data_IF_719296146010
#
_entry.id   IF_719296146010
#
_cell.length_a   1.000
_cell.length_b   1.000
_cell.length_c   1.000
_cell.angle_alpha   90.00
_cell.angle_beta   90.00
_cell.angle_gamma   90.00
#
_symmetry.space_group_name_H-M   'P 1'
#
loop_
_entity.id
_entity.type
_entity.pdbx_description
1 polymer ?
#
# COMPACT_ATOMS: atom_id res chain seq x y z
N UNK A 1 -28.92 1.41 7.56
CA UNK A 1 -28.00 2.46 6.60
C UNK A 1 -27.51 1.64 5.52
N UNK A 2 -27.69 2.02 4.30
CA UNK A 2 -27.23 1.24 3.23
C UNK A 2 -25.65 1.59 3.23
N UNK A 3 -24.89 0.50 3.19
CA UNK A 3 -24.07 0.71 1.99
C UNK A 3 -23.99 0.50 0.71
N UNK A 4 -24.47 2.07 0.67
CA UNK A 4 -24.84 2.16 -0.98
C UNK A 4 -23.72 1.08 -2.20
N UNK A 5 -24.76 0.11 -2.69
CA UNK A 5 -23.46 -0.59 -3.87
C UNK A 5 -23.34 0.77 -4.74
N UNK A 6 -23.22 2.08 -5.12
CA UNK A 6 -22.64 2.72 -5.62
C UNK A 6 -21.08 3.02 -5.14
N UNK A 7 -20.82 2.86 -3.33
CA UNK A 7 -19.84 2.85 -2.66
C UNK A 7 -18.90 1.69 -3.40
N UNK A 8 -19.14 0.49 -3.49
CA UNK A 8 -18.62 -0.75 -3.75
C UNK A 8 -17.73 -0.41 -4.71
N UNK A 9 -18.08 -0.02 -5.80
CA UNK A 9 -17.84 0.55 -7.30
C UNK A 9 -16.85 1.51 -6.94
N UNK A 10 -16.63 2.39 -6.38
CA UNK A 10 -15.54 3.42 -6.34
C UNK A 10 -14.21 3.24 -6.65
N UNK A 11 -13.39 2.13 -6.04
CA UNK A 11 -12.61 1.48 -6.53
C UNK A 11 -11.95 1.20 -8.09
N UNK A 12 -13.44 0.92 -8.42
CA UNK A 12 -13.21 0.74 -9.99
C UNK A 12 -13.15 2.21 -10.96
N UNK A 13 -14.04 2.82 -10.82
CA UNK A 13 -14.07 4.52 -10.95
C UNK A 13 -13.39 5.42 -10.91
N UNK A 14 -12.01 5.02 -10.11
CA UNK A 14 -11.24 5.76 -9.11
C UNK A 14 -10.16 5.07 -10.20
N UNK A 15 -9.95 3.80 -10.02
CA UNK A 15 -9.10 3.31 -11.49
C UNK A 15 -8.92 3.61 -12.55
N UNK A 16 -9.98 3.85 -13.44
CA UNK A 16 -10.10 4.20 -14.27
C UNK A 16 -9.69 6.02 -14.41
N UNK A 17 -10.56 6.75 -14.03
CA UNK A 17 -10.45 7.62 -13.79
C UNK A 17 -9.28 8.57 -13.70
N UNK A 18 -8.38 7.45 -12.79
CA UNK A 18 -6.95 7.92 -12.40
C UNK A 18 -5.77 7.24 -13.87
N UNK A 19 -6.38 6.42 -14.30
CA UNK A 19 -5.67 6.15 -15.55
C UNK A 19 -5.57 7.07 -16.89
N UNK A 20 -6.90 7.49 -17.03
CA UNK A 20 -7.06 8.54 -17.70
C UNK A 20 -5.91 9.68 -17.73
N UNK A 21 -5.66 10.35 -16.05
CA UNK A 21 -5.12 11.40 -16.09
C UNK A 21 -3.40 11.12 -16.12
N UNK A 22 -3.22 10.08 -15.52
CA UNK A 22 -2.00 9.06 -16.22
C UNK A 22 -1.57 9.49 -17.78
N UNK A 23 -2.64 9.08 -18.32
CA UNK A 23 -2.34 9.43 -19.76
C UNK A 23 -1.34 10.49 -20.35
N UNK A 24 -1.29 11.75 -19.28
CA UNK A 24 -0.64 13.11 -19.37
C UNK A 24 0.56 12.82 -19.10
N UNK A 25 1.17 11.28 -18.49
CA UNK A 25 2.77 10.96 -18.31
C UNK A 25 2.96 9.51 -19.42
N UNK A 26 2.88 9.82 -20.60
CA UNK A 26 3.19 9.03 -21.89
C UNK A 26 2.33 7.48 -21.80
N UNK A 27 0.70 7.54 -21.01
CA UNK A 27 0.01 5.93 -20.83
C UNK A 27 -0.05 5.96 -22.63
N UNK A 28 0.08 4.88 -23.18
CA UNK A 28 -0.60 4.94 -24.30
C UNK A 28 -2.21 4.68 -24.46
N UNK A 29 -2.85 4.77 -25.67
CA UNK A 29 -4.22 5.14 -25.40
C UNK A 29 -4.58 3.05 -25.64
N UNK A 30 -3.71 2.24 -25.86
CA UNK A 30 -4.51 0.68 -26.14
C UNK A 30 -4.43 0.21 -24.24
N UNK A 31 -3.39 0.92 -23.71
CA UNK A 31 -3.52 0.59 -22.11
C UNK A 31 -4.84 1.04 -21.49
N UNK A 32 -5.01 2.18 -21.72
CA UNK A 32 -6.36 2.92 -21.19
C UNK A 32 -7.92 1.57 -21.30
N UNK A 33 -7.68 1.47 -22.21
CA UNK A 33 -9.05 0.52 -23.08
C UNK A 33 -8.74 -0.89 -21.83
N UNK A 34 -7.82 -1.30 -21.67
CA UNK A 34 -7.19 -2.53 -20.77
C UNK A 34 -7.84 -2.13 -19.63
N UNK A 35 -7.43 -1.22 -18.78
CA UNK A 35 -7.48 -0.58 -17.46
C UNK A 35 -8.86 -0.76 -17.88
N UNK A 36 -10.28 -0.16 -18.44
CA UNK A 36 -11.27 0.18 -18.51
C UNK A 36 -12.01 -1.25 -18.28
N UNK A 37 -11.54 -2.36 -19.51
CA UNK A 37 -12.10 -3.35 -19.40
C UNK A 37 -11.95 -4.43 -17.96
N UNK A 38 -10.77 -3.92 -17.57
CA UNK A 38 -10.36 -4.89 -16.12
C UNK A 38 -11.41 -4.34 -15.02
N UNK A 39 -11.30 -2.78 -14.61
CA UNK A 39 -12.46 -2.15 -14.45
C UNK A 39 -13.66 -2.48 -14.28
N UNK A 40 -14.07 -2.65 -15.56
CA UNK A 40 -15.57 -3.43 -15.78
C UNK A 40 -15.81 -4.20 -15.25
N UNK A 41 -15.21 -5.52 -15.98
CA UNK A 41 -14.93 -6.72 -15.32
C UNK A 41 -15.48 -7.03 -13.28
N UNK A 42 -14.32 -6.20 -13.21
CA UNK A 42 -14.07 -5.94 -11.53
C UNK A 42 -15.35 -6.01 -11.01
N UNK A 43 -15.61 -4.53 -11.40
CA UNK A 43 -16.83 -4.11 -11.35
C UNK A 43 -18.60 -4.98 -11.26
N UNK A 44 -18.71 -5.79 -12.58
CA UNK A 44 -19.15 -6.91 -12.82
C UNK A 44 -19.39 -7.89 -11.53
N UNK A 45 -18.09 -7.78 -11.12
CA UNK A 45 -17.76 -9.12 -10.18
C UNK A 45 -18.62 -8.84 -8.99
N UNK A 46 -18.11 -7.33 -8.57
CA UNK A 46 -18.63 -6.98 -7.36
C UNK A 46 -20.48 -6.66 -7.05
N UNK A 47 -20.79 -6.58 -8.58
CA UNK A 47 -22.45 -6.46 -8.69
C UNK A 47 -23.11 -7.56 -8.14
N UNK A 48 -22.51 -9.00 -8.48
CA UNK A 48 -22.88 -10.21 -8.83
C UNK A 48 -22.59 -11.09 -7.32
N UNK A 49 -21.67 -10.08 -6.46
CA UNK A 49 -21.05 -11.07 -5.20
C UNK A 49 -22.08 -10.80 -3.96
N UNK A 50 -22.60 -11.94 -3.68
CA UNK A 50 -24.03 -11.18 -2.11
C UNK A 50 -23.15 -10.21 -1.29
N UNK A 51 -24.20 -9.04 -1.23
CA UNK A 51 -23.85 -8.16 -0.11
C UNK A 51 -24.22 -8.71 1.36
N UNK A 52 -22.92 -8.74 2.29
CA UNK A 52 -23.01 -9.25 3.76
C UNK A 52 -21.81 -8.56 4.99
N UNK A 53 -22.12 -7.76 5.33
CA UNK A 53 -21.11 -6.67 5.84
C UNK A 53 -20.02 -7.12 6.86
N UNK A 54 -20.76 -8.32 7.13
CA UNK A 54 -20.39 -9.35 8.78
C UNK A 54 -19.34 -9.98 7.86
N UNK A 55 -19.14 -10.77 6.43
CA UNK A 55 -18.47 -11.43 5.86
C UNK A 55 -16.83 -11.20 5.82
N UNK A 56 -16.32 -12.05 6.17
CA UNK A 56 -14.72 -11.68 6.49
C UNK A 56 -14.37 -12.14 5.07
N UNK A 57 -15.08 -12.78 4.11
CA UNK A 57 -14.36 -13.00 2.94
C UNK A 57 -14.52 -11.56 1.52
N UNK A 58 -15.88 -11.07 1.90
CA UNK A 58 -16.25 -10.16 1.19
C UNK A 58 -15.24 -8.35 1.89
N UNK A 59 -14.94 -8.65 2.96
CA UNK A 59 -14.09 -7.67 3.34
C UNK A 59 -13.20 -8.14 3.18
N UNK A 60 -12.20 -9.00 2.82
CA UNK A 60 -11.30 -8.86 2.43
C UNK A 60 -11.02 -8.58 0.89
N UNK A 61 -12.62 -9.12 0.07
CA UNK A 61 -12.38 -8.48 -1.48
C UNK A 61 -12.32 -6.86 -1.92
N UNK A 62 -13.13 -6.36 -0.80
CA UNK A 62 -13.16 -4.58 -0.78
C UNK A 62 -11.44 -4.24 -0.65
N UNK A 63 -10.53 -5.07 0.32
CA UNK A 63 -9.69 -4.80 0.78
C UNK A 63 -8.51 -4.86 -0.16
N UNK A 64 -8.90 -5.67 -1.26
CA UNK A 64 -7.64 -6.04 -2.28
C UNK A 64 -7.91 -5.50 -3.42
N UNK A 65 -8.99 -5.66 -4.21
CA UNK A 65 -9.62 -4.76 -5.35
C UNK A 65 -9.03 -3.02 -5.55
N UNK A 66 -8.41 -2.34 -4.71
CA UNK A 66 -7.80 -1.71 -4.80
C UNK A 66 -6.60 -1.65 -5.11
N UNK A 67 -5.88 -2.57 -4.54
CA UNK A 67 -4.41 -3.23 -4.70
C UNK A 67 -4.11 -4.11 -6.34
N UNK A 68 -4.99 -4.71 -5.95
CA UNK A 68 -5.13 -5.07 -7.82
C UNK A 68 -5.29 -4.33 -8.66
N UNK A 69 -6.23 -3.06 -8.85
CA UNK A 69 -6.70 -2.32 -9.61
C UNK A 69 -5.46 -1.75 -9.87
N UNK A 70 -4.63 -0.84 -8.65
CA UNK A 70 -3.56 -0.30 -8.67
C UNK A 70 -2.17 -1.11 -9.54
N UNK A 71 -2.13 -2.42 -9.13
CA UNK A 71 -1.16 -3.23 -9.67
C UNK A 71 -1.32 -3.58 -11.30
N UNK A 72 -2.63 -3.22 -11.46
CA UNK A 72 -3.36 -3.33 -13.37
C UNK A 72 -2.25 -2.04 -13.71
N UNK A 73 -2.73 -0.90 -13.04
CA UNK A 73 -2.00 -0.12 -13.46
C UNK A 73 -0.74 0.03 -14.13
N UNK A 74 0.02 -0.47 -12.87
CA UNK A 74 1.31 0.06 -12.94
C UNK A 74 2.03 -1.35 -13.95
N UNK A 75 1.46 -2.49 -14.56
CA UNK A 75 1.21 -3.90 -15.64
C UNK A 75 1.36 -2.80 -16.77
N UNK A 76 0.16 -2.06 -16.59
CA UNK A 76 0.08 -1.42 -18.41
C UNK A 76 0.97 -0.14 -18.30
N UNK A 77 1.38 0.85 -17.72
CA UNK A 77 2.53 1.71 -17.60
C UNK A 77 4.03 0.88 -18.13
N UNK A 78 4.24 -0.64 -17.58
CA UNK A 78 5.41 -1.14 -18.25
C UNK A 78 5.51 -1.85 -19.51
N UNK A 79 4.10 -1.30 -20.55
CA UNK A 79 4.16 -1.93 -21.55
C UNK A 79 3.93 -3.42 -21.63
N UNK A 80 2.99 -3.73 -20.86
CA UNK A 80 2.89 -5.44 -20.51
C UNK A 80 4.73 -6.11 -20.28
N UNK A 81 5.48 -5.27 -20.30
CA UNK A 81 7.16 -5.89 -20.25
C UNK A 81 7.20 -5.83 -18.55
N UNK A 82 6.97 -7.27 -17.85
CA UNK A 82 6.93 -7.35 -16.63
C UNK A 82 8.54 -7.57 -16.38
N UNK A 83 9.30 -7.88 -17.33
CA UNK A 83 10.67 -8.14 -16.99
C UNK A 83 11.73 -6.75 -17.08
N UNK A 84 11.06 -5.89 -17.77
CA UNK A 84 11.13 -4.48 -17.23
C UNK A 84 11.17 -3.89 -15.95
N UNK A 85 12.00 -4.32 -14.87
CA UNK A 85 12.42 -4.26 -13.75
C UNK A 85 12.59 -2.75 -13.38
N UNK A 86 13.05 -1.57 -13.97
CA UNK A 86 13.09 -0.93 -14.05
C UNK A 86 12.22 0.19 -14.12
N UNK A 87 11.16 -0.21 -15.18
CA UNK A 87 9.89 0.50 -15.25
C UNK A 87 9.13 0.65 -14.02
N UNK A 88 9.14 -1.23 -13.38
CA UNK A 88 7.97 -1.59 -12.78
C UNK A 88 8.91 -0.51 -10.87
N UNK A 89 10.01 -0.21 -10.98
CA UNK A 89 10.13 0.29 -9.82
C UNK A 89 10.08 1.54 -9.84
N UNK A 90 10.35 2.49 -11.04
CA UNK A 90 10.01 4.22 -11.49
C UNK A 90 8.40 3.81 -11.26
N UNK A 91 7.44 2.82 -11.63
CA UNK A 91 6.09 2.92 -11.17
C UNK A 91 5.75 3.15 -9.70
N UNK A 92 6.63 2.03 -8.88
CA UNK A 92 6.41 2.02 -7.75
C UNK A 92 6.67 3.36 -6.73
N UNK A 93 8.02 4.00 -7.51
CA UNK A 93 8.44 5.77 -7.22
C UNK A 93 7.11 6.59 -6.99
N UNK A 94 6.84 6.50 -8.85
CA UNK A 94 5.48 7.38 -8.89
C UNK A 94 4.29 7.31 -7.90
N UNK A 95 4.02 6.31 -8.07
CA UNK A 95 2.57 5.65 -6.83
C UNK A 95 3.15 6.59 -5.61
N UNK A 96 4.37 6.32 -5.07
CA UNK A 96 4.74 6.57 -3.61
C UNK A 96 4.61 7.79 -3.83
N UNK A 97 5.42 8.59 -4.29
CA UNK A 97 5.76 10.21 -4.48
C UNK A 97 4.18 10.71 -5.07
N UNK A 98 3.35 10.52 -5.28
CA UNK A 98 1.40 10.78 -5.55
C UNK A 98 1.04 10.55 -4.12
N UNK A 99 1.03 9.31 -3.72
CA UNK A 99 0.73 9.50 -2.23
C UNK A 99 1.30 10.57 -0.81
N UNK A 100 2.26 10.73 -1.39
CA UNK A 100 2.96 11.88 -0.59
C UNK A 100 2.25 13.06 -0.78
N UNK A 101 1.98 13.44 -2.16
CA UNK A 101 1.44 14.81 -2.57
C UNK A 101 0.12 15.12 -2.11
N UNK A 102 -0.55 13.62 -2.27
CA UNK A 102 -1.99 13.33 -2.33
C UNK A 102 -2.16 13.75 -0.31
N UNK A 103 -1.26 13.20 0.35
CA UNK A 103 -1.28 13.16 2.06
C UNK A 103 -1.02 14.71 2.26
N UNK A 104 0.07 15.54 1.51
CA UNK A 104 0.53 16.92 2.19
C UNK A 104 -0.91 17.71 1.26
N UNK A 105 -1.78 17.95 0.71
CA UNK A 105 -2.98 18.28 0.24
C UNK A 105 -4.22 18.02 0.80
N UNK A 106 -4.21 16.62 1.65
CA UNK A 106 -5.25 16.43 2.60
C UNK A 106 -4.72 17.03 4.23
N UNK A 107 -3.68 17.07 4.75
CA UNK A 107 -3.23 17.90 5.81
C UNK A 107 -3.27 19.55 5.91
N UNK A 108 -2.86 20.15 4.44
CA UNK A 108 -3.54 21.41 4.31
C UNK A 108 -5.18 21.30 4.18
N UNK A 109 -5.81 20.47 3.74
CA UNK A 109 -6.90 20.22 4.24
C UNK A 109 -7.86 20.18 5.00
N UNK A 110 -7.12 19.58 6.25
CA UNK A 110 -7.48 19.66 7.22
C UNK A 110 -7.06 20.85 8.58
N UNK A 111 -6.70 21.69 8.07
CA UNK A 111 -5.94 22.83 8.83
C UNK A 111 -7.20 23.76 8.29
N UNK A 112 -7.62 23.82 6.92
CA UNK A 112 -8.64 24.70 5.96
C UNK A 112 -9.64 24.28 6.96
N UNK A 113 -9.93 23.30 7.19
CA UNK A 113 -11.08 22.77 7.38
C UNK A 113 -11.30 23.09 8.84
N UNK A 114 -10.37 22.65 9.81
CA UNK A 114 -10.41 23.24 10.78
C UNK A 114 -10.81 25.15 11.35
N UNK A 115 -9.90 25.94 10.87
CA UNK A 115 -10.15 27.37 10.36
C UNK A 115 -11.65 27.36 10.18
N UNK A 116 -11.91 27.11 8.66
CA UNK A 116 -13.04 27.53 8.28
C UNK A 116 -14.83 27.00 9.43
N UNK A 117 -14.53 25.80 9.69
CA UNK A 117 -15.68 25.80 11.45
C UNK A 117 -15.48 26.27 12.41
N UNK A 118 -13.95 26.63 12.41
CA UNK A 118 -14.35 27.69 13.82
C UNK A 118 -14.46 29.26 13.36
N UNK A 119 -14.15 29.79 12.16
CA UNK A 119 -14.51 30.52 12.32
C UNK A 119 -16.37 31.09 11.91
N UNK A 120 -17.01 30.19 11.26
CA UNK A 120 -18.36 30.09 11.15
C UNK A 120 -19.28 30.05 12.25
N UNK A 121 -18.10 28.78 13.38
CA UNK A 121 -18.74 29.06 14.77
C UNK A 121 -18.77 30.07 15.46
N UNK A 122 -18.34 30.97 15.54
CA UNK A 122 -17.60 32.13 16.01
C UNK A 122 -19.01 33.48 15.61
N UNK A 123 -19.61 33.12 14.34
CA UNK A 123 -20.69 33.54 14.01
C UNK A 123 -22.09 32.87 14.10
N UNK A 124 -21.99 32.20 15.33
CA UNK A 124 -23.05 31.07 15.34
C UNK A 124 -23.72 30.18 14.30
N UNK A 125 -23.29 30.31 13.47
CA UNK A 125 -23.38 29.26 11.97
C UNK A 125 -22.87 28.05 11.78
N UNK A 126 -23.59 27.36 12.17
CA UNK A 126 -23.38 25.44 11.87
C UNK A 126 -23.49 25.15 10.88
N UNK A 127 -22.07 24.86 10.09
CA UNK A 127 -21.81 24.15 8.67
C UNK A 127 -21.40 22.96 8.66
N UNK A 128 -21.23 22.32 10.30
CA UNK A 128 -20.08 20.85 10.36
C UNK A 128 -20.46 19.96 9.11
N UNK A 129 -22.10 19.41 9.42
CA UNK A 129 -22.67 18.14 8.25
C UNK A 129 -22.46 18.49 7.05
N UNK A 130 -23.27 19.86 6.83
CA UNK A 130 -22.74 20.32 5.35
C UNK A 130 -21.48 20.40 4.66
N UNK A 131 -20.43 21.13 5.66
CA UNK A 131 -18.99 21.12 5.12
C UNK A 131 -18.37 19.37 4.89
N UNK A 132 -18.50 18.93 5.99
CA UNK A 132 -18.00 17.40 6.36
C UNK A 132 -18.60 16.58 4.56
N UNK A 133 -19.53 16.60 4.43
CA UNK A 133 -20.77 15.93 3.47
C UNK A 133 -20.66 16.50 2.19
N UNK A 134 -20.32 17.88 1.61
CA UNK A 134 -19.72 18.41 0.29
C UNK A 134 -18.24 18.54 0.16
N UNK A 135 -17.79 19.10 1.42
CA UNK A 135 -16.47 20.08 0.77
C UNK A 135 -15.07 18.57 1.07
N UNK A 136 -15.35 18.64 2.66
CA UNK A 136 -14.12 17.13 2.92
C UNK A 136 -14.03 16.27 2.09
N UNK A 137 -15.29 15.83 2.04
CA UNK A 137 -15.75 14.39 0.96
C UNK A 137 -15.48 14.60 -0.63
N UNK A 138 -15.31 15.53 -1.34
CA UNK A 138 -14.53 16.19 -2.48
C UNK A 138 -13.40 16.25 -2.24
N UNK A 139 -12.65 16.87 -1.28
CA UNK A 139 -11.55 17.03 -1.06
C UNK A 139 -10.41 15.64 -0.93
N UNK A 140 -11.38 14.93 -0.34
CA UNK A 140 -10.64 13.30 -0.01
C UNK A 140 -10.42 12.86 -1.87
N UNK A 141 -11.77 12.98 -2.55
CA UNK A 141 -11.94 12.56 -3.29
C UNK A 141 -10.64 12.83 -4.89
N UNK A 142 -10.73 14.41 -4.19
CA UNK A 142 -9.67 14.96 -5.81
C UNK A 142 -8.49 15.07 -5.14
N UNK A 143 -7.53 14.55 -3.88
CA UNK A 143 -6.42 15.09 -3.50
C UNK A 143 -5.67 13.83 -4.41
N UNK A 144 -5.93 12.86 -4.76
CA UNK A 144 -5.03 12.04 -5.54
C UNK A 144 -4.98 12.31 -7.10
N UNK A 145 -6.10 13.08 -7.47
CA UNK A 145 -5.80 13.38 -8.93
C UNK A 145 -5.18 14.68 -9.13
N UNK A 146 -5.43 15.62 -7.96
CA UNK A 146 -4.19 16.93 -7.88
C UNK A 146 -2.87 16.68 -7.89
N UNK A 147 -2.41 15.67 -7.23
CA UNK A 147 -1.22 15.47 -6.89
C UNK A 147 -0.41 15.17 -8.19
N UNK A 148 -0.97 14.54 -9.34
CA UNK A 148 -0.42 14.09 -10.36
C UNK A 148 0.09 15.49 -11.53
N UNK A 149 -0.58 16.44 -11.63
CA UNK A 149 -0.14 17.93 -12.08
C UNK A 149 0.87 18.83 -11.65
N UNK A 150 0.95 18.36 -9.81
CA UNK A 150 1.82 19.10 -8.65
C UNK A 150 3.08 18.20 -9.08
N UNK A 151 2.93 16.81 -9.55
CA UNK A 151 4.39 15.74 -9.66
C UNK A 151 4.97 16.46 -11.28
N UNK A 152 3.76 16.47 -11.99
CA UNK A 152 4.71 17.07 -13.50
C UNK A 152 4.79 18.46 -13.43
N UNK A 153 5.01 19.27 -12.49
CA UNK A 153 6.03 20.74 -12.12
C UNK A 153 6.89 20.50 -11.13
N UNK A 154 6.74 19.32 -10.53
CA UNK A 154 8.03 19.77 -9.51
C UNK A 154 8.64 17.83 -10.07
N UNK A 155 8.65 17.40 -11.49
CA UNK A 155 9.36 16.39 -11.48
C UNK A 155 11.00 16.00 -10.65
N UNK A 156 11.40 17.18 -10.75
CA UNK A 156 12.55 17.62 -10.12
C UNK A 156 13.31 17.16 -8.88
N UNK A 157 11.98 17.17 -8.01
CA UNK A 157 12.16 16.98 -6.43
C UNK A 157 11.35 15.97 -6.18
N UNK A 158 12.22 14.64 -5.74
CA UNK A 158 12.12 13.53 -5.09
C UNK A 158 11.63 13.73 -3.83
N UNK A 159 10.47 14.06 -2.85
CA UNK A 159 10.19 14.31 -2.05
C UNK A 159 9.78 13.06 -1.01
N UNK A 160 9.86 12.15 -1.59
CA UNK A 160 9.67 10.43 -1.42
C UNK A 160 10.60 9.90 -0.88
N UNK A 161 11.57 10.25 -1.28
CA UNK A 161 13.50 9.79 -0.58
C UNK A 161 14.16 10.43 0.29
N UNK A 162 13.58 12.02 0.54
CA UNK A 162 14.06 12.69 1.23
C UNK A 162 13.07 12.17 2.95
N UNK A 163 11.86 12.10 2.40
CA UNK A 163 10.65 11.59 3.70
C UNK A 163 11.14 10.26 4.26
N UNK A 164 11.99 9.41 3.43
CA UNK A 164 12.57 7.88 3.62
C UNK A 164 13.68 7.84 4.14
N UNK A 165 14.76 8.84 4.00
CA UNK A 165 15.50 9.11 5.36
C UNK A 165 15.45 9.40 6.92
N UNK A 166 14.24 9.92 6.19
CA UNK A 166 14.13 10.33 7.64
C UNK A 166 13.11 9.47 8.66
N UNK A 167 12.38 8.50 8.10
CA UNK A 167 11.72 7.85 8.67
C UNK A 167 12.21 6.68 9.37
N UNK A 168 13.06 6.58 7.83
CA UNK A 168 14.16 5.09 8.12
C UNK A 168 14.45 4.52 9.86
N UNK A 169 15.61 5.89 9.86
CA UNK A 169 15.83 5.93 11.55
C UNK A 169 14.79 5.69 12.43
N UNK A 170 13.95 6.43 12.40
CA UNK A 170 12.40 6.58 13.60
C UNK A 170 11.77 5.19 13.20
N UNK A 171 11.71 4.71 12.27
CA UNK A 171 11.20 3.08 12.23
C UNK A 171 12.07 1.77 12.56
N UNK A 172 13.49 2.34 12.71
CA UNK A 172 14.66 1.36 13.48
C UNK A 172 14.09 1.60 14.69
N UNK A 173 14.33 2.74 15.27
CA UNK A 173 13.94 2.65 17.10
C UNK A 173 12.61 2.43 17.53
N UNK A 174 11.60 2.79 16.86
CA UNK A 174 10.46 1.87 17.09
C UNK A 174 10.39 0.53 17.25
N UNK A 175 10.70 -0.32 15.41
CA UNK A 175 11.06 -1.28 15.84
C UNK A 175 11.55 -2.25 16.39
N UNK A 176 13.05 -1.69 16.76
CA UNK A 176 13.93 -2.07 17.76
C UNK A 176 13.42 -1.99 19.20
N UNK A 177 13.01 -1.18 19.85
CA UNK A 177 12.18 -1.09 21.33
C UNK A 177 11.30 -1.62 21.41
N UNK A 178 9.95 -1.71 20.06
CA UNK A 178 8.97 -3.05 20.40
C UNK A 178 9.60 -4.18 20.41
N UNK A 179 10.52 -4.42 19.64
CA UNK A 179 11.33 -6.01 19.80
C UNK A 179 11.53 -6.13 21.20
N UNK A 180 12.42 -5.51 21.93
CA UNK A 180 12.94 -5.64 23.00
C UNK A 180 11.69 -5.75 24.40
N UNK A 181 10.73 -4.85 24.20
CA UNK A 181 9.96 -4.79 25.15
C UNK A 181 8.66 -6.11 24.98
N UNK A 182 8.61 -6.58 23.55
CA UNK A 182 7.83 -7.47 23.46
C UNK A 182 8.84 -8.67 24.14
N UNK A 183 9.48 -8.87 24.46
CA UNK A 183 10.49 -10.23 25.08
C UNK A 183 10.47 -9.76 26.82
N UNK A 184 9.91 -8.63 27.36
CA UNK A 184 9.85 -8.80 28.27
C UNK A 184 8.62 -9.07 28.98
N UNK A 185 7.58 -8.26 28.18
CA UNK A 185 6.17 -8.38 28.06
C UNK A 185 5.52 -10.11 28.35
N UNK A 186 5.34 -10.19 29.10
CA UNK A 186 4.27 -11.75 29.16
C UNK A 186 3.00 -11.73 28.21
N UNK A 187 2.60 -10.63 28.27
CA UNK A 187 1.45 -10.84 27.05
C UNK A 187 2.27 -11.12 25.55
N UNK A 188 1.52 -12.32 25.45
CA UNK A 188 2.38 -13.19 24.02
C UNK A 188 1.06 -11.83 23.02
N UNK A 189 2.20 -11.44 21.83
CA UNK A 189 1.92 -10.75 20.65
C UNK A 189 0.48 -11.78 19.96
N UNK A 190 -0.10 -12.97 20.21
CA UNK A 190 -0.55 -14.03 19.41
C UNK A 190 -2.32 -13.74 20.03
N UNK A 191 -2.89 -12.92 20.98
CA UNK A 191 -3.85 -13.09 21.27
C UNK A 191 -4.58 -11.86 20.63
N UNK A 192 -4.13 -10.55 21.06
CA UNK A 192 -4.77 -9.69 19.69
C UNK A 192 -4.85 -9.44 18.82
N UNK A 193 -6.14 -9.25 17.50
CA UNK A 193 -6.29 -9.55 16.82
C UNK A 193 -5.91 -7.95 16.38
N UNK A 194 -5.85 -7.05 16.92
CA UNK A 194 -5.55 -5.54 15.90
C UNK A 194 -3.88 -5.19 16.09
N UNK A 195 -3.01 -6.30 16.83
CA UNK A 195 -1.46 -6.40 17.13
C UNK A 195 -1.09 -6.87 15.30
N UNK A 196 -1.78 -8.35 15.11
CA UNK A 196 -1.50 -8.81 13.82
C UNK A 196 -1.36 -7.34 12.80
N UNK A 197 -3.27 -6.70 12.82
CA UNK A 197 -3.20 -5.84 11.82
C UNK A 197 -2.16 -4.73 11.76
N UNK A 198 -2.09 -4.24 12.68
CA UNK A 198 -0.86 -3.09 12.75
C UNK A 198 0.12 -3.93 12.59
N UNK A 199 1.10 -5.08 12.71
CA UNK A 199 2.07 -5.08 12.23
C UNK A 199 2.16 -5.59 10.70
N UNK A 200 0.81 -5.96 10.10
CA UNK A 200 1.09 -5.89 8.36
C UNK A 200 0.92 -4.20 8.30
N UNK A 201 0.33 -3.11 8.80
CA UNK A 201 0.15 -2.29 8.50
C UNK A 201 1.58 -1.55 8.46
N UNK A 202 2.38 -1.74 9.64
CA UNK A 202 3.83 -1.59 9.49
C UNK A 202 4.59 -1.98 8.23
N UNK A 203 4.70 -3.29 8.27
CA UNK A 203 5.43 -3.65 7.26
C UNK A 203 4.91 -3.54 5.85
N UNK A 204 4.23 -3.07 5.05
CA UNK A 204 3.81 -2.46 4.34
C UNK A 204 4.24 -1.00 4.35
N UNK A 205 4.61 -0.09 5.44
CA UNK A 205 5.13 1.06 5.71
C UNK A 205 6.46 0.88 5.10
N UNK A 206 7.10 -0.04 6.04
CA UNK A 206 8.57 0.18 6.08
C UNK A 206 8.88 -0.25 4.54
N UNK A 207 8.10 -1.56 3.73
CA UNK A 207 8.82 -1.84 2.36
C UNK A 207 8.07 -0.81 1.75
N UNK A 208 7.59 0.37 1.92
CA UNK A 208 7.70 1.56 1.04
C UNK A 208 8.62 2.93 1.23
N UNK A 209 9.28 2.73 2.83
CA UNK A 209 10.87 3.13 3.15
C UNK A 209 11.33 2.54 2.55
N UNK A 210 11.72 1.29 1.99
CA UNK A 210 12.99 0.36 1.41
C UNK A 210 12.85 1.32 0.28
N UNK A 211 11.79 0.97 -0.52
CA UNK A 211 11.93 1.51 -1.75
C UNK A 211 12.31 2.96 -1.98
N UNK A 212 11.82 3.92 -1.01
CA UNK A 212 12.51 5.23 -1.51
C UNK A 212 13.72 5.68 -0.91
N UNK A 213 14.20 4.74 0.00
CA UNK A 213 15.84 4.68 0.20
C UNK A 213 16.84 4.33 -1.17
N UNK A 214 16.00 3.73 -1.60
CA UNK A 214 16.77 2.48 -2.58
C UNK A 214 15.98 3.14 -3.83
N UNK A 215 15.00 4.89 -3.99
CA UNK A 215 15.57 5.47 -5.03
C UNK A 215 16.41 6.49 -5.55
N UNK A 216 16.82 6.96 -4.65
CA UNK A 216 18.59 8.12 -5.30
C UNK A 216 19.64 7.14 -5.09
N UNK A 217 20.52 7.08 -5.91
CA UNK A 217 21.95 7.07 -6.13
C UNK A 217 22.91 7.58 -5.34
N UNK A 218 22.72 8.07 -3.98
CA UNK A 218 23.50 8.89 -3.24
C UNK A 218 24.20 7.89 -2.22
N UNK A 219 24.89 7.21 -2.24
CA UNK A 219 25.60 5.91 -1.54
C UNK A 219 26.56 6.82 -0.13
N UNK A 220 25.89 6.71 0.55
CA UNK A 220 26.52 6.80 1.96
C UNK A 220 26.46 5.28 2.80
N UNK A 221 27.69 5.08 3.08
CA UNK A 221 27.46 3.85 4.57
C UNK A 221 26.66 3.80 5.08
N UNK A 222 26.39 5.09 5.54
CA UNK A 222 25.13 4.96 6.99
C UNK A 222 23.71 5.02 5.67
N UNK A 223 23.36 5.20 4.71
CA UNK A 223 21.96 4.94 4.20
C UNK A 223 22.03 3.49 3.86
N UNK A 224 23.23 2.52 3.37
CA UNK A 224 23.69 1.32 3.70
C UNK A 224 23.42 0.69 4.18
N UNK A 225 23.48 0.77 6.13
CA UNK A 225 23.85 0.44 6.84
C UNK A 225 22.18 0.37 8.00
N UNK A 226 21.67 1.72 7.25
CA UNK A 226 20.55 2.06 7.91
C UNK A 226 19.25 0.90 7.13
N UNK A 227 19.14 1.16 5.86
CA UNK A 227 18.59 0.02 4.86
C UNK A 227 18.64 -1.26 5.06
N UNK A 228 19.63 -1.91 5.38
CA UNK A 228 19.98 -3.36 6.22
C UNK A 228 19.38 -3.89 7.24
N UNK A 229 19.95 -2.65 8.34
CA UNK A 229 19.14 -2.47 9.98
C UNK A 229 17.91 -2.48 9.58
N UNK A 230 16.94 -1.76 8.94
CA UNK A 230 15.45 -1.90 8.77
C UNK A 230 15.08 -2.73 8.11
N UNK A 231 15.44 -3.62 7.45
CA UNK A 231 14.98 -4.71 6.46
C UNK A 231 15.05 -5.91 7.30
N UNK A 232 16.39 -6.18 8.26
CA UNK A 232 16.67 -7.28 9.26
C UNK A 232 15.48 -7.10 10.24
N UNK A 233 15.49 -6.21 11.07
CA UNK A 233 14.68 -5.86 11.94
C UNK A 233 13.11 -6.22 10.98
N UNK A 234 12.47 -5.53 10.31
CA UNK A 234 11.49 -6.14 9.67
C UNK A 234 11.29 -7.61 9.52
N UNK A 235 12.50 -8.00 9.17
CA UNK A 235 12.30 -9.77 8.86
C UNK A 235 11.39 -10.60 10.22
N UNK A 236 12.81 -9.98 10.99
CA UNK A 236 12.37 -10.55 12.78
C UNK A 236 10.73 -10.54 12.87
N UNK A 237 10.12 -9.27 13.23
CA UNK A 237 8.69 -8.75 12.93
C UNK A 237 8.23 -9.70 12.18
N UNK A 238 8.23 -9.80 10.70
CA UNK A 238 7.43 -10.45 9.99
C UNK A 238 6.98 -12.27 10.47
N UNK A 239 8.53 -12.83 10.68
CA UNK A 239 8.26 -13.83 11.08
C UNK A 239 7.34 -13.90 12.46
N UNK A 240 8.08 -12.86 13.57
CA UNK A 240 6.76 -13.40 14.67
C UNK A 240 5.33 -12.78 14.67
N UNK A 241 5.00 -12.31 13.32
CA UNK A 241 3.57 -12.14 12.60
C UNK A 241 2.86 -13.48 11.98
N UNK A 242 3.95 -13.80 11.56
CA UNK A 242 3.81 -15.19 10.68
C UNK A 242 3.92 -16.56 11.63
N UNK A 243 4.51 -16.26 12.99
CA UNK A 243 4.07 -17.57 13.91
C UNK A 243 2.81 -16.99 14.75
N UNK A 244 2.43 -16.00 14.63
CA UNK A 244 0.98 -15.56 15.60
C UNK A 244 -0.20 -16.14 14.49
N UNK A 245 0.38 -15.72 13.39
CA UNK A 245 -1.26 -16.11 12.63
C UNK A 245 -0.91 -17.90 12.56
N UNK A 246 0.22 -18.62 12.50
CA UNK A 246 0.12 -19.80 12.27
C UNK A 246 -0.67 -20.31 13.50
N UNK A 247 -0.13 -19.30 14.54
CA UNK A 247 -0.70 -19.79 16.23
C UNK A 247 -2.02 -19.37 16.47
N UNK A 248 -2.50 -18.42 15.68
CA UNK A 248 -4.00 -18.73 15.67
C UNK A 248 -5.14 -19.36 15.07
N UNK A 249 -4.33 -19.81 13.51
CA UNK A 249 -5.11 -20.96 12.98
C UNK A 249 -5.54 -22.27 13.64
N UNK A 250 -4.12 -22.58 14.44
CA UNK A 250 -4.37 -23.96 14.81
C UNK A 250 -5.47 -23.94 15.99
N UNK A 251 -5.65 -22.59 16.94
CA UNK A 251 -6.41 -22.39 18.04
C UNK A 251 -7.47 -22.22 17.81
N UNK A 252 -8.04 -21.45 16.19
CA UNK A 252 -9.09 -20.67 16.60
C UNK A 252 -10.06 -21.37 15.10
N UNK A 253 -9.35 -21.98 14.54
CA UNK A 253 -9.62 -22.45 13.35
C UNK A 253 -9.00 -22.02 12.13
N UNK A 254 -9.21 -21.93 10.90
CA UNK A 254 -9.13 -21.49 9.37
C UNK A 254 -10.38 -20.52 9.44
N UNK A 255 -10.03 -19.22 9.06
CA UNK A 255 -11.24 -18.03 8.51
C UNK A 255 -10.51 -17.51 7.03
N UNK A 256 -11.23 -16.60 6.69
CA UNK A 256 -10.81 -16.47 4.74
C UNK A 256 -9.60 -15.10 5.33
N UNK A 257 -9.92 -14.30 6.24
CA UNK A 257 -9.31 -13.34 6.93
C UNK A 257 -7.56 -13.68 7.67
N UNK A 258 -7.65 -15.05 7.92
CA UNK A 258 -6.45 -15.60 8.72
C UNK A 258 -5.74 -16.25 7.19
N UNK A 259 -6.16 -16.67 6.65
CA UNK A 259 -5.45 -17.37 5.72
C UNK A 259 -4.85 -16.18 4.40
N UNK A 260 -5.70 -15.07 4.37
CA UNK A 260 -5.45 -13.47 3.51
C UNK A 260 -4.17 -13.40 4.74
N UNK A 261 -3.97 -13.19 5.40
CA UNK A 261 -3.13 -12.83 6.56
C UNK A 261 -1.86 -13.63 5.99
N UNK A 262 -2.24 -14.53 6.19
CA UNK A 262 -1.17 -15.81 6.36
C UNK A 262 -0.52 -15.59 5.10
N UNK A 263 -0.66 -15.52 3.65
CA UNK A 263 -0.44 -14.94 2.86
C UNK A 263 0.92 -14.59 1.91
N UNK A 264 -0.06 -13.08 3.04
CA UNK A 264 0.19 -11.89 2.48
C UNK A 264 1.72 -11.63 3.53
N UNK A 265 1.87 -12.18 4.82
CA UNK A 265 3.37 -11.84 5.70
C UNK A 265 4.30 -12.47 5.07
N UNK A 266 3.72 -14.57 4.32
CA UNK A 266 4.29 -14.91 3.88
C UNK A 266 5.41 -14.60 2.51
N UNK A 267 4.72 -13.57 1.50
CA UNK A 267 5.27 -13.32 0.40
C UNK A 267 5.82 -12.04 0.91
N UNK A 268 6.01 -11.32 1.97
CA UNK A 268 6.69 -10.24 2.39
C UNK A 268 7.98 -10.85 2.71
N UNK A 269 7.79 -11.36 3.57
CA UNK A 269 8.96 -12.31 4.64
C UNK A 269 9.66 -13.10 3.54
N UNK A 270 9.14 -13.74 2.50
CA UNK A 270 10.33 -13.93 1.20
C UNK A 270 11.13 -13.03 0.72
N UNK A 271 9.90 -11.80 0.25
CA UNK A 271 10.41 -10.93 -0.40
C UNK A 271 11.77 -10.15 0.12
N UNK A 272 11.63 -9.40 1.87
CA UNK A 272 12.42 -9.08 2.40
C UNK A 272 13.91 -9.78 2.46
N UNK A 273 13.70 -11.53 2.51
CA UNK A 273 14.74 -12.08 2.51
C UNK A 273 15.48 -11.59 1.52
N UNK A 274 15.11 -11.83 0.33
CA UNK A 274 15.44 -12.05 -1.42
C UNK A 274 15.97 -10.58 -1.20
N UNK A 275 15.27 -9.05 -0.68
CA UNK A 275 16.15 -7.87 -0.92
C UNK A 275 17.25 -8.00 0.30
N UNK A 276 17.31 -8.51 1.29
CA UNK A 276 18.38 -9.06 2.47
C UNK A 276 19.45 -9.61 1.81
N UNK A 277 19.75 -10.90 1.11
CA UNK A 277 20.34 -12.04 0.29
C UNK A 277 21.09 -10.82 -1.10
N UNK A 278 19.99 -9.68 -1.84
CA UNK A 278 20.69 -9.45 -2.87
C UNK A 278 21.50 -7.53 -1.87
N UNK A 279 21.28 -7.45 -1.00
CA UNK A 279 22.03 -6.70 -0.49
C UNK A 279 23.21 -6.66 0.15
N UNK A 280 23.54 -8.12 1.02
CA UNK A 280 24.66 -8.79 1.42
C UNK A 280 25.58 -9.10 -0.11
N UNK A 281 25.30 -9.77 -0.98
CA UNK A 281 26.13 -10.21 -2.43
C UNK A 281 26.47 -8.78 -2.94
N UNK A 282 25.95 -7.67 -2.44
CA UNK A 282 26.36 -6.60 -3.27
C UNK A 282 26.87 -5.63 -2.46
N UNK A 283 27.61 -6.01 -1.41
CA UNK A 283 28.25 -5.19 -0.51
C UNK A 283 29.54 -4.61 -0.74
N UNK A 284 30.07 -5.77 -1.63
CA UNK A 284 31.51 -5.62 -2.59
C UNK A 284 31.90 -4.78 -4.09
N UNK A 285 30.51 -4.72 -4.81
CA UNK A 285 30.62 -4.11 -5.80
C UNK A 285 29.68 -2.87 -6.04
N UNK A 286 30.20 -1.79 -6.40
CA UNK A 286 29.61 -0.90 -6.58
C UNK A 286 28.59 -0.78 -7.66
N UNK A 287 28.78 -1.49 -8.79
CA UNK A 287 27.80 -2.06 -9.72
C UNK A 287 26.69 -2.86 -10.18
N UNK A 288 26.32 -3.41 -8.96
CA UNK A 288 25.45 -4.23 -8.62
C UNK A 288 23.93 -4.00 -8.31
N UNK A 289 23.97 -2.33 -7.70
CA UNK A 289 22.27 -1.87 -6.89
C UNK A 289 21.26 -2.61 -8.10
N UNK A 290 21.30 -2.78 -9.32
CA UNK A 290 20.17 -3.41 -10.27
C UNK A 290 19.59 -4.43 -9.72
N UNK A 291 20.73 -5.30 -9.05
CA UNK A 291 19.61 -6.20 -8.24
C UNK A 291 18.99 -6.32 -7.16
N UNK A 292 18.90 -5.30 -6.47
CA UNK A 292 18.31 -5.04 -5.06
C UNK A 292 16.60 -4.04 -5.56
N UNK A 293 16.59 -3.31 -6.52
CA UNK A 293 15.96 -2.80 -7.49
C UNK A 293 15.13 -3.99 -8.39
N UNK A 294 15.62 -4.87 -9.07
CA UNK A 294 15.02 -5.86 -9.25
C UNK A 294 14.47 -7.09 -8.71
N UNK A 295 15.31 -7.03 -7.30
CA UNK A 295 14.19 -7.66 -6.62
C UNK A 295 13.05 -7.05 -6.15
N UNK A 296 13.35 -6.19 -5.62
CA UNK A 296 12.08 -5.56 -5.12
C UNK A 296 10.70 -4.91 -6.02
N UNK A 297 11.48 -5.34 -7.40
CA UNK A 297 10.23 -4.70 -8.02
C UNK A 297 9.65 -6.38 -8.97
N UNK A 298 10.26 -7.45 -8.77
CA UNK A 298 10.05 -8.56 -9.10
C UNK A 298 8.52 -9.23 -8.22
N UNK A 299 8.81 -8.48 -6.99
CA UNK A 299 7.53 -8.35 -6.49
C UNK A 299 5.99 -8.21 -6.87
N UNK A 300 6.24 -7.05 -6.90
CA UNK A 300 5.06 -6.15 -7.65
C UNK A 300 3.62 -7.29 -8.20
N UNK A 301 4.25 -8.14 -9.62
CA UNK A 301 3.60 -8.90 -9.95
C UNK A 301 2.84 -10.16 -8.88
N UNK A 302 3.72 -10.48 -8.30
CA UNK A 302 3.11 -11.39 -7.14
C UNK A 302 2.21 -11.03 -6.19
N UNK A 303 2.95 -10.46 -5.68
CA UNK A 303 1.64 -9.64 -4.75
C UNK A 303 -0.15 -9.09 -5.39
N UNK A 304 0.51 -8.62 -6.83
CA UNK A 304 -0.83 -9.40 -7.60
C UNK A 304 -1.90 -9.89 -7.84
N UNK A 305 -1.04 -11.13 -8.71
CA UNK A 305 -1.13 -12.74 -8.13
C UNK A 305 -2.31 -13.13 -6.77
N UNK A 306 -1.32 -12.67 -5.79
CA UNK A 306 -2.06 -13.08 -4.41
C UNK A 306 -3.12 -12.20 -3.79
N UNK A 307 -3.19 -10.60 -4.45
CA UNK A 307 -4.96 -9.91 -4.55
C UNK A 307 -5.44 -10.93 -5.18
N UNK A 308 -5.31 -11.21 -6.45
CA UNK A 308 -6.21 -11.80 -7.31
C UNK A 308 -6.97 -13.32 -6.51
N UNK A 309 -5.93 -13.66 -5.89
CA UNK A 309 -6.50 -14.95 -5.09
C UNK A 309 -7.39 -14.72 -4.03
N UNK A 310 -6.97 -13.76 -3.27
CA UNK A 310 -7.63 -13.36 -2.51
C UNK A 310 -9.11 -12.72 -2.75
N UNK A 311 -9.29 -12.49 -4.07
CA UNK A 311 -10.52 -11.52 -4.33
C UNK A 311 -11.29 -12.67 -5.11
N UNK A 312 -10.81 -13.46 -5.70
CA UNK A 312 -11.95 -14.76 -6.77
C UNK A 312 -11.58 -15.83 -5.83
N UNK A 313 -10.42 -16.69 -5.04
CA UNK A 313 -10.40 -17.99 -4.66
C UNK A 313 -10.67 -18.10 -3.47
N UNK A 314 -10.39 -17.04 -2.38
CA UNK A 314 -10.67 -17.19 -0.72
C UNK A 314 -11.97 -17.01 -0.64
N UNK A 315 -13.18 -16.32 -1.47
CA UNK A 315 -14.27 -16.43 -0.81
C UNK A 315 -15.24 -17.48 -1.41
N UNK A 316 -14.86 -18.30 -2.35
CA UNK A 316 -15.25 -18.96 -3.17
C UNK A 316 -15.05 -20.41 -2.35
N UNK A 317 -13.67 -20.83 -1.74
CA UNK A 317 -13.95 -21.27 -0.69
C UNK A 317 -14.63 -21.39 0.60
N UNK A 318 -14.63 -20.15 1.06
CA UNK A 318 -15.14 -20.10 2.25
C UNK A 318 -16.91 -19.87 2.36
N UNK A 319 -17.35 -20.18 0.48
CA UNK A 319 -19.23 -19.32 0.72
C UNK A 319 -19.38 -18.24 0.88
N UNK A 320 -18.67 -17.18 0.56
CA UNK A 320 -18.59 -15.95 0.52
C UNK A 320 -18.94 -15.54 2.47
N UNK A 321 -18.45 -16.79 3.31
CA UNK A 321 -18.77 -16.12 4.78
C UNK A 321 -17.33 -15.50 5.54
#
# INVERSE_FOLDING_TARGET
>A
MEFDKFKTFLPCIFTFTFSLLLSTYDFKIKSIIYIFLISLITGLYLFFIPFNEKSQSIINIYIHIPIFLWSMIGFFYCDFKLKNYQKIFDFLLLSGEMIIWSTLLLISGIILTFITLTLFKMINIEIEDFYFKNIVSLGIIIAPFLSVPILKKFSDFNISSVIAKIFAPLAIITLITYLLFSLITKNVPYENRNILITYNIILVAVLGIIIFINANYVRTSYFFISNFVLISVSTIIDLIALTAIIYRIREYGLTPNKITVLGINFLMLINLIWILISMIKNIHEEKKYENIVNTISKYLPIYSIWSLIVIVIIPIIFKYK
#
